data_IF_237998787225
#
_entry.id   IF_237998787225
#
_cell.length_a   1.000
_cell.length_b   1.000
_cell.length_c   1.000
_cell.angle_alpha   90.00
_cell.angle_beta   90.00
_cell.angle_gamma   90.00
#
_symmetry.space_group_name_H-M   'P 1'
#
loop_
_entity.id
_entity.type
_entity.pdbx_description
1 polymer ?
#
# COMPACT_ATOMS: atom_id res chain seq x y z
N UNK A 1 18.00 -14.15 22.71
CA UNK A 1 19.21 -13.04 23.11
C UNK A 1 19.38 -12.59 21.51
N UNK A 2 20.50 -13.78 21.24
CA UNK A 2 21.37 -13.84 19.32
C UNK A 2 20.04 -13.45 18.50
N UNK A 3 19.04 -14.32 18.39
CA UNK A 3 18.49 -14.56 17.23
C UNK A 3 17.16 -12.82 17.29
N UNK A 4 16.71 -12.25 18.37
CA UNK A 4 15.59 -11.30 18.54
C UNK A 4 16.59 -10.43 17.81
N UNK A 5 18.12 -10.11 18.28
CA UNK A 5 18.56 -8.99 18.00
C UNK A 5 18.39 -9.13 16.43
N UNK A 6 19.22 -10.00 15.92
CA UNK A 6 19.38 -10.17 14.90
C UNK A 6 18.07 -10.16 13.59
N UNK A 7 16.70 -10.57 14.37
CA UNK A 7 15.64 -10.21 13.69
C UNK A 7 15.05 -8.51 13.92
N UNK A 8 15.16 -8.09 15.38
CA UNK A 8 15.02 -6.64 15.12
C UNK A 8 16.38 -5.60 14.73
N UNK A 9 17.03 -5.76 14.04
CA UNK A 9 18.18 -5.22 13.41
C UNK A 9 17.54 -5.48 11.78
N UNK A 10 17.16 -6.21 11.53
CA UNK A 10 16.50 -6.81 10.20
C UNK A 10 15.43 -5.91 9.70
N UNK A 11 14.50 -5.83 10.80
CA UNK A 11 12.79 -4.81 10.95
C UNK A 11 13.59 -3.27 10.53
N UNK A 12 14.38 -3.10 11.49
CA UNK A 12 15.39 -1.24 11.43
C UNK A 12 15.37 -1.44 10.01
N UNK A 13 16.48 -2.43 9.69
CA UNK A 13 16.97 -2.16 8.22
C UNK A 13 16.07 -1.83 7.15
N UNK A 14 14.74 -2.82 7.00
CA UNK A 14 13.75 -2.79 6.51
C UNK A 14 13.34 -1.78 6.08
N UNK A 15 12.91 -1.24 7.35
CA UNK A 15 12.12 0.38 7.79
C UNK A 15 13.02 1.36 7.42
N UNK A 16 14.21 1.55 7.19
CA UNK A 16 15.14 2.64 7.27
C UNK A 16 15.57 2.61 5.57
N UNK A 17 14.92 1.48 4.80
CA UNK A 17 15.51 1.24 3.33
C UNK A 17 13.85 1.36 2.64
N UNK A 18 12.87 2.24 3.30
CA UNK A 18 11.55 2.78 2.80
C UNK A 18 11.67 4.28 2.20
N UNK A 19 11.14 4.84 1.59
CA UNK A 19 10.85 5.87 1.82
C UNK A 19 9.97 6.62 2.86
N UNK A 20 10.66 7.75 3.61
CA UNK A 20 9.69 8.04 4.80
C UNK A 20 8.83 8.81 4.18
N UNK A 21 7.21 8.87 4.09
CA UNK A 21 6.30 9.43 3.56
C UNK A 21 6.24 10.78 4.38
N UNK A 22 6.86 10.92 5.38
CA UNK A 22 6.60 12.47 6.11
C UNK A 22 7.94 13.34 5.78
N UNK A 23 8.96 13.17 4.82
CA UNK A 23 9.72 13.59 4.69
C UNK A 23 10.03 13.98 2.85
N UNK A 24 9.09 13.06 2.37
CA UNK A 24 8.57 13.20 1.26
C UNK A 24 7.98 14.51 0.62
N UNK A 25 8.31 15.72 -0.18
CA UNK A 25 8.13 16.88 -0.11
C UNK A 25 7.70 17.11 -1.59
N UNK A 26 7.62 15.93 -2.41
CA UNK A 26 6.91 16.35 -4.30
C UNK A 26 5.63 15.83 -4.08
N UNK A 27 4.93 16.03 -4.94
CA UNK A 27 3.33 15.48 -5.61
C UNK A 27 3.16 14.62 -5.70
N UNK A 28 4.41 13.72 -6.25
CA UNK A 28 3.93 12.14 -7.37
C UNK A 28 3.49 11.43 -6.23
N UNK A 29 2.69 10.66 -6.57
CA UNK A 29 2.35 9.19 -6.26
C UNK A 29 3.51 8.02 -6.52
N UNK A 30 3.90 7.97 -5.11
CA UNK A 30 4.85 6.83 -5.16
C UNK A 30 4.58 5.29 -4.35
N UNK A 31 5.09 4.51 -4.70
CA UNK A 31 4.98 3.34 -3.71
C UNK A 31 6.54 3.13 -2.38
N UNK A 32 5.76 3.79 -1.39
CA UNK A 32 6.57 3.39 -0.22
C UNK A 32 8.04 2.69 -0.14
N UNK A 33 7.48 1.87 -0.18
CA UNK A 33 8.08 0.57 0.04
C UNK A 33 9.30 0.65 -1.70
N UNK A 34 9.17 0.65 -2.74
CA UNK A 34 10.47 0.46 -4.01
C UNK A 34 10.62 1.75 -4.23
N UNK A 35 10.11 2.80 -3.69
CA UNK A 35 10.05 3.86 -4.59
C UNK A 35 9.45 4.28 -5.99
N UNK A 36 9.03 3.24 -6.69
CA UNK A 36 8.05 3.63 -7.36
C UNK A 36 7.46 4.14 -8.00
N UNK A 37 7.67 5.61 -8.59
CA UNK A 37 6.32 6.32 -8.97
C UNK A 37 5.87 5.75 -9.91
N UNK A 38 3.93 5.88 -10.00
CA UNK A 38 3.48 6.04 -10.41
C UNK A 38 3.42 6.40 -11.78
N UNK A 39 3.12 5.71 -12.84
CA UNK A 39 2.56 6.17 -14.18
C UNK A 39 1.11 7.36 -14.05
N UNK A 40 0.85 8.44 -15.14
CA UNK A 40 -0.16 9.17 -14.86
C UNK A 40 -1.49 7.82 -14.89
N UNK A 41 -1.51 7.17 -15.64
CA UNK A 41 -2.63 5.95 -15.83
C UNK A 41 -2.74 5.23 -14.48
N UNK A 42 -1.63 5.19 -13.64
CA UNK A 42 -1.98 4.06 -12.35
C UNK A 42 -2.90 4.86 -11.34
N UNK A 43 -1.61 6.20 -11.24
CA UNK A 43 -2.40 7.75 -10.53
C UNK A 43 -3.94 8.15 -10.69
N UNK A 44 -4.00 8.22 -11.79
CA UNK A 44 -5.63 8.38 -12.13
C UNK A 44 -6.66 7.19 -11.69
N UNK A 45 -6.05 5.93 -11.82
CA UNK A 45 -7.14 4.80 -11.31
C UNK A 45 -6.99 4.69 -10.42
N UNK A 46 -5.66 5.06 -9.60
CA UNK A 46 -6.03 5.13 -7.60
C UNK A 46 -6.55 5.75 -7.06
N UNK A 47 -6.66 7.09 -7.69
CA UNK A 47 -7.78 8.66 -7.29
C UNK A 47 -8.73 8.35 -7.88
N UNK A 48 -9.32 7.52 -9.03
CA UNK A 48 -10.16 7.83 -9.11
C UNK A 48 -11.39 6.10 -8.64
N UNK A 49 -10.32 5.42 -7.96
CA UNK A 49 -10.77 4.12 -7.65
C UNK A 49 -12.60 3.86 -6.84
N UNK A 50 -12.71 5.10 -5.95
CA UNK A 50 -13.34 4.88 -5.22
C UNK A 50 -14.82 5.52 -5.65
N UNK A 51 -14.89 6.48 -7.00
CA UNK A 51 -15.71 7.06 -6.94
C UNK A 51 -16.41 6.02 -8.46
N UNK A 52 -15.34 5.03 -9.07
CA UNK A 52 -15.64 4.20 -10.03
C UNK A 52 -16.46 3.03 -9.38
N UNK A 53 -15.81 2.92 -8.35
CA UNK A 53 -16.45 1.63 -7.83
C UNK A 53 -18.18 2.09 -7.01
N UNK A 54 -18.33 3.08 -6.75
CA UNK A 54 -19.38 3.77 -5.97
C UNK A 54 -20.49 4.12 -7.72
N UNK A 55 -19.84 4.48 -8.25
CA UNK A 55 -20.75 4.67 -9.98
C UNK A 55 -21.40 3.14 -10.27
N UNK A 56 -19.89 1.90 -10.62
CA UNK A 56 -20.37 1.07 -10.36
C UNK A 56 -21.37 0.16 -9.71
N UNK A 57 -21.66 0.22 -8.26
CA UNK A 57 -22.33 -0.38 -7.24
C UNK A 57 -24.12 0.25 -7.86
N UNK A 58 -23.72 1.75 -7.87
CA UNK A 58 -25.46 2.10 -8.31
C UNK A 58 -25.49 1.61 -9.78
N UNK A 59 -25.09 1.51 -10.65
CA UNK A 59 -25.51 0.91 -11.57
C UNK A 59 -26.00 -0.38 -11.63
N UNK A 60 -25.31 -1.63 -10.95
CA UNK A 60 -25.59 -2.66 -10.49
C UNK A 60 -27.07 -2.86 -9.49
N UNK A 61 -27.49 -1.91 -8.94
CA UNK A 61 -28.69 -2.01 -7.93
C UNK A 61 -29.88 -1.67 -8.96
N UNK A 62 -29.21 -0.20 -10.04
CA UNK A 62 -29.98 -0.33 -10.73
C UNK A 62 -30.84 -1.53 -11.44
N UNK A 63 -29.46 -2.31 -12.49
CA UNK A 63 -30.26 -3.21 -13.36
C UNK A 63 -30.75 -4.56 -12.92
N UNK A 64 -30.03 -4.80 -11.38
CA UNK A 64 -30.39 -5.68 -11.10
C UNK A 64 -31.89 -6.19 -10.07
N UNK A 65 -31.92 -4.83 -8.83
CA UNK A 65 -32.89 -4.39 -8.01
C UNK A 65 -34.06 -3.96 -8.55
N UNK A 66 -33.84 -2.53 -9.17
CA UNK A 66 -34.73 -1.60 -9.88
C UNK A 66 -35.53 -2.37 -11.19
N UNK A 67 -34.70 -2.23 -11.99
CA UNK A 67 -35.25 -2.85 -13.55
C UNK A 67 -35.38 -3.93 -13.73
N UNK A 68 -34.09 -5.27 -13.08
CA UNK A 68 -34.53 -6.54 -12.93
C UNK A 68 -34.14 -6.75 -14.50
N UNK A 69 -32.92 -5.73 -14.97
CA UNK A 69 -32.77 -6.24 -16.38
C UNK A 69 -32.07 -7.56 -16.71
N UNK A 70 -31.32 -7.58 -15.75
CA UNK A 70 -29.94 -8.84 -15.25
C UNK A 70 -30.71 -9.48 -13.94
N UNK A 71 -30.16 -10.61 -14.00
CA UNK A 71 -30.59 -11.74 -13.24
C UNK A 71 -29.29 -11.30 -11.85
N UNK A 72 -29.94 -11.07 -10.69
CA UNK A 72 -29.60 -10.67 -9.50
C UNK A 72 -28.11 -12.43 -9.22
N UNK A 73 -27.89 -13.08 -9.71
CA UNK A 73 -27.28 -14.26 -9.80
C UNK A 73 -25.95 -13.99 -10.92
N UNK A 74 -26.31 -12.78 -11.58
CA UNK A 74 -25.14 -12.97 -12.69
C UNK A 74 -23.16 -12.72 -12.72
N UNK A 75 -22.90 -13.12 -12.82
CA UNK A 75 -21.16 -12.68 -12.31
C UNK A 75 -21.19 -11.17 -12.01
N UNK A 76 -20.44 -10.22 -11.34
CA UNK A 76 -20.42 -9.14 -11.58
C UNK A 76 -19.02 -8.91 -12.19
N UNK A 77 -18.63 -7.30 -13.20
CA UNK A 77 -18.09 -7.17 -14.17
C UNK A 77 -16.83 -6.51 -12.96
N UNK A 78 -15.44 -6.53 -12.82
CA UNK A 78 -14.42 -6.09 -12.59
C UNK A 78 -14.15 -4.99 -13.17
N UNK A 79 -13.72 -3.78 -12.63
CA UNK A 79 -13.21 -2.46 -13.09
C UNK A 79 -11.88 -2.48 -13.67
N UNK A 80 -11.18 -3.38 -13.41
CA UNK A 80 -9.84 -3.71 -13.83
C UNK A 80 -8.81 -2.49 -14.05
N UNK A 81 -8.61 -1.84 -12.73
CA UNK A 81 -8.67 -0.73 -12.69
C UNK A 81 -6.79 -0.87 -12.13
N UNK A 82 -6.16 0.05 -13.19
CA UNK A 82 -4.31 -0.07 -12.68
C UNK A 82 -3.69 0.39 -11.34
N UNK A 83 -2.66 -0.30 -10.86
CA UNK A 83 -2.41 -0.42 -9.81
C UNK A 83 -1.10 -0.28 -10.02
N UNK A 84 0.01 -0.13 -8.72
CA UNK A 84 1.24 -0.22 -8.99
C UNK A 84 1.63 -2.24 -9.39
N UNK A 85 0.95 -3.10 -9.11
CA UNK A 85 1.48 -4.23 -9.40
C UNK A 85 1.12 -4.57 -10.76
N UNK A 86 0.43 -3.87 -11.62
CA UNK A 86 0.18 -3.07 -13.02
C UNK A 86 1.43 -2.81 -13.85
N UNK A 87 2.27 -2.14 -13.29
CA UNK A 87 3.36 -1.56 -13.93
C UNK A 87 4.56 -2.53 -13.85
N UNK A 88 4.90 -3.14 -15.16
CA UNK A 88 5.80 -4.64 -15.23
C UNK A 88 6.82 -3.85 -15.13
N UNK A 89 7.46 -2.76 -14.66
CA UNK A 89 9.08 -3.02 -13.80
C UNK A 89 8.35 -2.83 -12.06
N UNK A 90 8.01 -4.04 -11.70
CA UNK A 90 8.84 -4.53 -10.37
C UNK A 90 10.33 -3.73 -10.06
N UNK A 91 10.45 -2.42 -9.87
CA UNK A 91 11.89 -2.05 -9.67
C UNK A 91 12.06 -2.93 -8.18
N UNK A 92 13.08 -4.25 -8.47
CA UNK A 92 13.39 -5.16 -7.60
C UNK A 92 14.34 -4.14 -6.62
N UNK A 93 13.82 -3.50 -5.71
CA UNK A 93 14.15 -2.78 -4.08
C UNK A 93 15.65 -4.56 -3.92
N UNK A 94 16.52 -4.89 -4.17
CA UNK A 94 17.82 -5.01 -3.74
C UNK A 94 17.94 -4.99 -2.28
N UNK A 95 17.71 -5.55 -1.16
CA UNK A 95 17.86 -5.84 0.16
C UNK A 95 18.40 -6.90 -0.28
N UNK A 96 19.88 -7.26 -0.32
CA UNK A 96 20.58 -8.14 -0.20
C UNK A 96 20.59 -9.55 -1.09
N UNK A 97 20.02 -8.94 -2.20
CA UNK A 97 19.84 -10.43 -3.64
C UNK A 97 19.50 -10.84 -3.59
N UNK A 98 18.07 -11.51 -2.42
CA UNK A 98 16.88 -12.10 -2.21
C UNK A 98 15.97 -11.53 -2.19
N UNK A 99 15.01 -11.81 -3.30
CA UNK A 99 13.64 -11.04 -3.41
C UNK A 99 12.60 -11.78 -2.22
N UNK A 100 12.59 -10.83 -1.20
CA UNK A 100 12.30 -11.23 0.22
C UNK A 100 11.73 -10.57 0.62
N UNK A 101 10.11 -10.50 -0.28
CA UNK A 101 8.80 -9.86 0.84
C UNK A 101 8.33 -8.34 0.95
N UNK A 102 8.10 -8.10 -0.80
CA UNK A 102 6.54 -6.89 -1.19
C UNK A 102 5.11 -7.63 -0.20
N UNK A 103 5.21 -8.72 0.23
CA UNK A 103 4.11 -8.85 0.84
C UNK A 103 4.34 -8.85 2.78
N UNK A 104 5.60 -8.69 2.90
CA UNK A 104 5.81 -8.27 4.49
C UNK A 104 5.22 -7.23 4.73
N UNK A 105 6.15 -6.09 4.22
CA UNK A 105 6.08 -4.84 4.37
C UNK A 105 4.16 -3.90 4.12
N UNK A 106 3.46 -4.80 3.54
CA UNK A 106 1.97 -4.15 3.41
C UNK A 106 1.68 -4.89 4.86
N UNK A 107 2.01 -5.74 5.24
CA UNK A 107 1.71 -6.18 6.64
C UNK A 107 2.24 -5.39 7.78
N UNK A 108 3.54 -5.15 8.04
CA UNK A 108 3.86 -4.61 8.70
C UNK A 108 3.69 -3.24 8.60
N UNK A 109 3.42 -1.83 7.75
CA UNK A 109 2.91 -1.01 7.88
C UNK A 109 1.27 -0.96 8.04
N UNK A 110 0.25 -1.94 8.04
CA UNK A 110 -0.57 -2.10 8.05
C UNK A 110 -0.86 -2.44 9.78
N UNK A 111 -0.07 -3.32 10.55
CA UNK A 111 0.05 -3.13 11.65
C UNK A 111 0.80 -2.14 12.25
N UNK A 112 1.90 -0.91 11.86
CA UNK A 112 2.31 -0.25 12.25
C UNK A 112 0.80 1.58 12.56
N UNK A 113 -0.03 1.24 11.59
CA UNK A 113 -1.37 2.30 11.19
C UNK A 113 -2.07 1.83 12.75
N UNK A 114 -2.19 0.08 12.53
CA UNK A 114 -3.03 0.10 13.89
C UNK A 114 -2.61 0.33 14.81
N UNK A 115 -1.55 0.06 15.18
CA UNK A 115 -0.74 0.05 16.49
C UNK A 115 -0.64 1.80 17.27
N UNK A 116 -0.22 2.60 15.68
CA UNK A 116 0.13 3.60 15.69
C UNK A 116 -1.24 4.61 16.68
N UNK A 117 -3.26 4.37 15.75
CA UNK A 117 -3.92 4.57 16.33
C UNK A 117 -4.24 4.06 17.94
N UNK A 118 -3.82 2.43 18.13
CA UNK A 118 -4.43 2.19 19.44
C UNK A 118 -3.29 2.99 20.40
N UNK A 119 -2.41 2.67 20.44
CA UNK A 119 -1.02 3.46 21.16
C UNK A 119 -1.14 4.73 21.24
N UNK A 120 -1.96 5.52 20.06
CA UNK A 120 -1.26 7.18 20.22
C UNK A 120 0.01 7.30 20.32
N UNK A 121 0.64 6.31 19.48
CA UNK A 121 1.92 6.79 18.95
C UNK A 121 1.19 7.45 17.64
N UNK A 122 2.57 8.49 17.10
CA UNK A 122 2.57 9.50 16.42
C UNK A 122 3.72 8.88 15.19
N UNK A 123 2.70 8.07 14.16
CA UNK A 123 3.42 7.53 13.22
C UNK A 123 4.83 8.45 12.49
N UNK A 124 4.60 9.75 12.24
CA UNK A 124 5.77 10.83 11.89
C UNK A 124 6.85 10.62 12.63
N UNK A 125 6.72 10.80 13.93
CA UNK A 125 7.55 10.59 14.80
C UNK A 125 8.26 9.67 15.14
N UNK A 126 7.74 8.27 14.76
CA UNK A 126 7.99 6.97 15.25
C UNK A 126 8.86 6.54 13.27
N UNK A 127 8.45 7.36 12.17
CA UNK A 127 9.43 6.61 11.01
C UNK A 127 10.29 7.92 10.83
N UNK A 128 10.13 9.23 11.46
CA UNK A 128 11.29 10.54 11.45
C UNK A 128 12.39 10.26 12.60
N UNK A 129 12.41 9.30 13.43
CA UNK A 129 12.72 9.13 14.21
C UNK A 129 14.26 8.36 13.97
N UNK A 130 15.73 8.86 14.41
CA UNK A 130 16.58 7.49 14.34
C UNK A 130 16.34 6.34 15.28
N UNK A 131 16.27 5.45 15.05
CA UNK A 131 16.14 4.10 15.26
C UNK A 131 17.29 3.70 16.74
N UNK A 132 18.44 4.25 15.77
CA UNK A 132 19.74 4.30 16.53
C UNK A 132 19.54 4.95 18.05
N UNK A 133 18.71 5.48 18.65
CA UNK A 133 19.06 6.25 19.96
C UNK A 133 18.48 5.10 20.92
N UNK A 134 18.03 4.00 20.77
CA UNK A 134 17.44 3.23 21.24
C UNK A 134 17.62 1.81 21.60
N UNK A 135 18.75 1.19 21.18
CA UNK A 135 19.97 0.47 21.13
C UNK A 135 20.99 0.31 21.93
#
# INVERSE_FOLDING_TARGET
MKRDKADVDKIVETTNSMINPFEYEEEELLHITSGTVATEEVEKDLQSAYDRGEAAFIAICKERLQTREVDSLTSMKKLKLKTFTSMSKTTKSKVHGKEVSLKADRNLLARLVVIGRIRKVDLQELLSSPWDQYL
#
